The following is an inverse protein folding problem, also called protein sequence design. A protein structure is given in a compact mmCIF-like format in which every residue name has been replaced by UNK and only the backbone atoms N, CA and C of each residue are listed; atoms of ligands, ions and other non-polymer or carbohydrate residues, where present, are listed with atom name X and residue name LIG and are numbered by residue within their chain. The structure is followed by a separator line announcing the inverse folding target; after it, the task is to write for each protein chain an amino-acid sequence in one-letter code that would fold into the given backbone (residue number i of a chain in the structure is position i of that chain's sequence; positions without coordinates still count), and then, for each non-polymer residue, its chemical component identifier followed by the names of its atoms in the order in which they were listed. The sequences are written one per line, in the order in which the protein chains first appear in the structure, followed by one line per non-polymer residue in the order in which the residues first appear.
data_IF_450818763067
#
_entry.id   IF_450818763067
#
_cell.length_a   1.000
_cell.length_b   1.000
_cell.length_c   1.000
_cell.angle_alpha   90.00
_cell.angle_beta   90.00
_cell.angle_gamma   90.00
#
_symmetry.space_group_name_H-M   'P 1'
#
loop_
_entity.id
_entity.type
_entity.pdbx_description
1 polymer ?
#
# COMPACT_ATOMS: atom_id res chain seq x y z
N UNK A 1 21.86 27.47 -68.31
CA UNK A 1 22.33 28.27 -67.92
C UNK A 1 21.53 28.04 -66.72
N UNK A 2 22.27 28.88 -65.26
CA UNK A 2 21.70 28.25 -64.33
C UNK A 2 20.43 29.63 -63.36
N UNK A 3 19.64 28.96 -62.57
CA UNK A 3 19.94 29.34 -61.50
C UNK A 3 18.74 29.15 -60.54
N UNK A 4 18.66 28.36 -59.43
CA UNK A 4 18.51 28.28 -58.21
C UNK A 4 17.49 28.44 -57.51
N UNK A 5 16.57 27.31 -57.49
CA UNK A 5 15.38 27.09 -56.25
C UNK A 5 16.27 28.27 -54.88
N UNK A 6 15.27 28.80 -54.69
CA UNK A 6 15.70 29.65 -53.03
C UNK A 6 14.65 28.79 -52.18
N UNK A 7 15.22 27.40 -51.17
CA UNK A 7 14.73 27.00 -50.26
C UNK A 7 14.98 28.07 -49.24
N UNK A 8 13.51 28.43 -48.61
CA UNK A 8 13.47 29.07 -47.20
C UNK A 8 13.46 28.32 -46.13
N UNK A 9 15.00 28.03 -46.06
CA UNK A 9 14.89 26.82 -44.24
C UNK A 9 14.82 27.56 -43.35
N UNK A 10 13.26 27.57 -42.36
CA UNK A 10 13.43 28.25 -41.65
C UNK A 10 14.33 27.51 -40.37
N UNK A 11 15.05 28.08 -39.66
CA UNK A 11 15.95 27.44 -38.67
C UNK A 11 15.16 27.56 -37.73
N UNK A 12 14.49 26.81 -37.17
CA UNK A 12 13.97 26.86 -35.79
C UNK A 12 15.28 26.09 -34.59
N UNK A 13 15.36 27.13 -34.16
CA UNK A 13 16.57 27.30 -32.85
C UNK A 13 15.86 26.19 -31.91
N UNK A 14 15.84 25.04 -31.89
CA UNK A 14 14.92 24.29 -30.37
C UNK A 14 16.31 24.53 -29.19
N UNK A 15 16.04 25.18 -28.58
CA UNK A 15 16.85 25.60 -27.32
C UNK A 15 15.85 24.49 -26.41
N UNK A 16 16.34 23.17 -26.22
CA UNK A 16 15.68 22.35 -25.48
C UNK A 16 16.38 22.64 -24.00
N UNK A 17 15.62 22.75 -23.38
CA UNK A 17 15.98 23.09 -21.52
C UNK A 17 16.43 21.49 -21.43
N UNK A 18 17.75 21.42 -21.11
CA UNK A 18 18.07 20.00 -20.25
C UNK A 18 17.47 20.42 -18.81
N UNK A 19 16.13 19.24 -19.21
CA UNK A 19 15.60 18.94 -17.65
C UNK A 19 16.77 18.43 -16.84
N UNK A 20 17.29 19.52 -15.89
CA UNK A 20 18.26 19.27 -14.68
C UNK A 20 17.09 18.03 -13.64
N UNK A 21 17.21 16.90 -13.72
CA UNK A 21 16.74 15.76 -13.01
C UNK A 21 17.59 15.72 -11.75
N UNK A 22 17.06 17.25 -10.95
CA UNK A 22 17.61 16.88 -9.45
C UNK A 22 16.94 15.55 -8.94
N UNK A 23 17.47 14.63 -9.05
CA UNK A 23 17.72 13.52 -8.11
C UNK A 23 17.89 14.04 -7.15
N UNK A 24 16.78 14.85 -6.00
CA UNK A 24 16.99 15.13 -4.69
C UNK A 24 16.63 13.97 -3.89
N UNK A 25 17.54 12.79 -3.70
CA UNK A 25 17.64 11.62 -2.49
C UNK A 25 16.73 12.89 -1.40
N UNK A 26 15.66 13.14 -0.84
CA UNK A 26 15.03 13.47 -0.05
C UNK A 26 14.75 12.55 1.00
N UNK A 27 15.96 11.98 1.65
CA UNK A 27 15.60 11.31 2.74
C UNK A 27 14.81 11.53 3.87
N UNK A 28 13.28 11.45 3.46
CA UNK A 28 12.04 11.91 4.81
C UNK A 28 12.94 11.22 5.89
N UNK A 29 13.20 11.65 6.88
CA UNK A 29 13.29 11.62 7.96
C UNK A 29 11.96 11.88 8.81
N UNK A 30 10.75 11.16 8.33
CA UNK A 30 9.52 11.14 8.85
C UNK A 30 9.87 9.76 9.61
N UNK A 31 9.64 9.75 10.66
CA UNK A 31 9.28 8.25 11.59
C UNK A 31 7.47 8.16 12.23
N UNK A 32 7.39 7.27 11.35
CA UNK A 32 5.81 7.00 11.29
C UNK A 32 6.10 5.67 12.53
N UNK A 33 4.57 5.71 13.31
CA UNK A 33 4.05 4.96 14.23
C UNK A 33 5.21 3.38 13.76
N UNK A 34 5.26 2.70 14.80
CA UNK A 34 5.25 1.37 14.06
C UNK A 34 3.89 0.43 13.73
N UNK A 35 2.83 1.02 14.72
CA UNK A 35 1.39 0.40 14.41
C UNK A 35 0.81 0.67 12.74
N UNK A 36 1.46 1.71 12.21
CA UNK A 36 0.96 2.40 10.61
C UNK A 36 1.96 1.68 10.12
N UNK A 37 3.24 1.81 10.23
CA UNK A 37 4.36 1.39 9.10
C UNK A 37 3.78 -0.55 8.93
N UNK A 38 3.39 -1.39 9.65
CA UNK A 38 2.70 -2.55 9.77
C UNK A 38 1.73 -2.88 8.77
N UNK A 39 0.69 -1.61 8.82
CA UNK A 39 -0.46 -1.52 7.99
C UNK A 39 0.11 -1.20 6.31
N UNK A 40 1.44 -1.02 6.61
CA UNK A 40 1.26 -0.61 4.73
C UNK A 40 1.02 -1.09 3.58
N UNK A 41 0.95 -2.98 3.66
CA UNK A 41 0.48 -4.01 3.02
C UNK A 41 -1.06 -3.51 2.78
N UNK A 42 -1.97 -3.49 3.88
CA UNK A 42 -3.12 -3.33 4.17
C UNK A 42 -3.43 -2.01 3.55
N UNK A 43 -2.50 -0.60 3.36
CA UNK A 43 -2.76 0.41 3.36
C UNK A 43 -2.59 0.31 1.08
N UNK A 44 -2.04 -0.39 0.80
CA UNK A 44 -1.52 -0.36 -0.75
C UNK A 44 -2.62 -1.57 -1.18
N UNK A 45 -3.32 -2.54 -0.50
CA UNK A 45 -4.39 -3.19 -0.83
C UNK A 45 -5.20 -2.91 -0.81
N UNK A 46 -5.80 -2.18 0.01
CA UNK A 46 -7.17 -0.81 -0.08
C UNK A 46 -6.82 0.02 -1.16
N UNK A 47 -5.96 0.18 -1.42
CA UNK A 47 -5.15 1.67 -2.60
C UNK A 47 -5.90 1.04 -4.32
N UNK A 48 -5.48 -0.41 -3.88
CA UNK A 48 -5.56 -1.34 -5.42
C UNK A 48 -6.89 -1.52 -5.52
N UNK A 49 -7.24 -2.33 -4.76
CA UNK A 49 -8.74 -2.47 -4.29
C UNK A 49 -9.72 -1.29 -5.30
N UNK A 50 -9.41 -0.24 -4.42
CA UNK A 50 -10.27 1.26 -4.85
C UNK A 50 -9.83 1.19 -6.27
N UNK A 51 -8.60 1.15 -6.79
CA UNK A 51 -8.49 1.13 -8.60
C UNK A 51 -9.02 0.42 -9.21
N UNK A 52 -8.94 -0.84 -8.81
CA UNK A 52 -9.71 -2.20 -9.36
C UNK A 52 -11.14 -2.16 -9.44
N UNK A 53 -12.03 -1.00 -9.34
CA UNK A 53 -13.49 -1.01 -8.54
C UNK A 53 -13.89 -2.13 -7.84
N UNK A 54 -12.64 -2.54 -6.81
CA UNK A 54 -13.43 -4.15 -6.01
C UNK A 54 -13.62 -3.32 -4.42
N UNK A 55 -12.97 -1.67 -4.58
CA UNK A 55 -13.98 -1.00 -3.09
C UNK A 55 -14.59 -0.42 -3.63
N UNK A 56 -16.08 0.21 -3.15
CA UNK A 56 -16.86 0.91 -3.30
C UNK A 56 -16.03 2.62 -2.78
N UNK A 57 -17.20 3.58 -3.66
CA UNK A 57 -16.92 5.11 -2.74
C UNK A 57 -17.78 4.90 -1.84
N UNK A 58 -18.21 4.36 -1.60
CA UNK A 58 -19.21 4.49 -0.36
C UNK A 58 -18.46 3.55 0.44
N UNK A 59 -17.72 2.88 0.35
CA UNK A 59 -16.85 1.85 1.75
C UNK A 59 -15.13 2.12 1.82
N UNK A 60 -14.87 2.63 1.06
CA UNK A 60 -13.14 3.54 0.89
C UNK A 60 -13.27 3.84 2.35
N UNK A 61 -13.84 5.39 2.79
CA UNK A 61 -13.28 6.61 3.59
C UNK A 61 -13.55 5.10 4.46
N UNK A 62 -14.81 4.66 5.46
CA UNK A 62 -14.83 4.03 6.64
C UNK A 62 -14.14 2.93 6.91
N UNK A 63 -13.46 2.58 5.70
CA UNK A 63 -12.05 1.23 5.30
C UNK A 63 -11.38 1.69 6.11
N UNK A 64 -10.89 2.84 5.05
CA UNK A 64 -9.28 3.19 5.54
C UNK A 64 -9.22 3.90 6.94
N UNK A 65 -10.49 4.74 7.78
CA UNK A 65 -10.73 5.28 9.20
C UNK A 65 -10.51 3.74 9.95
N UNK A 66 -11.37 3.19 10.12
CA UNK A 66 -10.78 1.84 11.02
C UNK A 66 -9.45 1.64 11.00
N UNK A 67 -8.66 1.60 9.71
CA UNK A 67 -7.56 0.75 9.24
C UNK A 67 -6.90 1.79 10.22
N UNK A 68 -6.94 2.96 9.99
CA UNK A 68 -6.33 4.02 11.03
C UNK A 68 -6.13 4.35 12.75
N UNK A 69 -7.61 4.25 12.38
CA UNK A 69 -7.77 3.76 14.34
C UNK A 69 -7.36 2.72 14.82
N UNK A 70 -7.17 1.26 14.14
CA UNK A 70 -6.55 0.33 14.30
C UNK A 70 -5.15 0.66 14.97
N UNK A 71 -4.34 1.78 13.92
CA UNK A 71 -2.89 1.82 14.16
C UNK A 71 -2.56 2.85 14.99
N UNK A 72 -3.67 3.74 15.58
CA UNK A 72 -3.85 4.92 16.43
C UNK A 72 -3.34 6.31 15.81
N UNK A 73 -3.19 6.31 14.58
CA UNK A 73 -2.91 6.78 13.57
C UNK A 73 -3.76 8.09 13.16
N UNK A 74 -3.25 9.23 12.47
CA UNK A 74 -4.34 10.20 11.63
C UNK A 74 -4.30 10.02 9.99
N UNK A 75 -5.69 10.75 9.66
CA UNK A 75 -5.40 11.17 8.06
C UNK A 75 -4.85 11.56 7.43
N UNK A 76 -4.03 12.48 9.02
CA UNK A 76 -2.63 13.34 8.02
C UNK A 76 -1.68 12.69 7.64
N UNK A 77 -1.07 11.67 9.04
CA UNK A 77 -0.12 10.99 9.56
C UNK A 77 -0.15 9.31 8.47
N UNK A 78 -1.44 9.08 7.81
CA UNK A 78 -1.74 8.15 6.75
C UNK A 78 -1.31 8.84 5.67
N UNK A 79 -1.70 9.87 5.27
CA UNK A 79 -1.35 11.11 3.82
C UNK A 79 0.25 10.89 3.98
N UNK A 80 1.20 11.32 4.82
CA UNK A 80 1.97 11.43 4.70
C UNK A 80 3.08 10.55 4.70
N UNK A 81 2.81 8.95 5.56
CA UNK A 81 3.12 8.07 5.48
C UNK A 81 2.89 7.03 3.82
N UNK A 82 1.68 7.66 3.28
CA UNK A 82 1.68 6.82 1.55
C UNK A 82 2.46 7.88 1.24
N UNK A 83 2.57 8.85 1.03
CA UNK A 83 3.21 9.76 -0.13
C UNK A 83 4.71 9.02 0.34
N UNK A 84 5.24 8.75 1.16
CA UNK A 84 7.30 8.92 1.78
C UNK A 84 7.21 7.70 1.38
N UNK A 85 6.43 6.87 1.97
CA UNK A 85 6.46 5.53 1.69
C UNK A 85 6.37 4.43 1.29
N UNK A 86 4.56 5.01 0.51
CA UNK A 86 4.12 3.52 0.08
C UNK A 86 3.57 4.02 -1.57
N UNK A 87 3.62 5.25 -1.57
CA UNK A 87 2.89 5.86 -2.94
C UNK A 87 3.75 5.07 -3.93
N UNK A 88 5.20 5.39 -3.91
CA UNK A 88 5.70 4.94 -5.72
C UNK A 88 5.28 3.67 -5.73
N UNK A 89 5.71 3.01 -4.79
CA UNK A 89 5.00 1.16 -4.71
C UNK A 89 3.83 0.80 -4.95
N UNK A 90 2.69 1.65 -4.82
CA UNK A 90 1.45 1.68 -5.07
C UNK A 90 1.14 1.83 -6.51
N UNK A 91 1.73 2.89 -7.10
CA UNK A 91 1.92 3.25 -8.40
C UNK A 91 2.11 2.41 -9.47
N UNK A 92 3.09 2.06 -9.12
CA UNK A 92 3.74 1.00 -9.67
C UNK A 92 2.76 -0.27 -10.26
N UNK A 93 2.62 -0.73 -8.85
CA UNK A 93 1.14 -1.82 -8.86
C UNK A 93 0.25 -1.55 -9.97
N UNK A 94 -0.24 -0.21 -9.59
CA UNK A 94 -1.77 0.25 -9.89
C UNK A 94 -1.21 0.21 -11.33
N UNK A 95 0.06 1.24 -12.00
CA UNK A 95 0.62 0.76 -13.60
C UNK A 95 0.34 -0.65 -14.16
N UNK A 96 0.40 -1.78 -13.30
CA UNK A 96 1.00 -2.74 -14.09
C UNK A 96 -0.39 -3.79 -13.67
N UNK A 97 -0.88 -4.42 -14.79
CA UNK A 97 -2.20 -4.86 -15.00
C UNK A 97 -1.75 -6.19 -14.44
N UNK A 98 -0.59 -6.80 -14.77
CA UNK A 98 -0.05 -8.27 -14.20
C UNK A 98 -0.32 -8.01 -12.66
N UNK A 99 0.15 -6.69 -12.39
CA UNK A 99 0.52 -6.64 -10.54
C UNK A 99 -1.15 -6.53 -10.38
N UNK A 100 -1.70 -5.67 -10.57
CA UNK A 100 -2.99 -5.29 -10.49
C UNK A 100 -3.92 -6.61 -10.28
N UNK A 101 -3.68 -7.70 -11.11
CA UNK A 101 -4.36 -8.95 -11.43
C UNK A 101 -4.67 -9.95 -9.96
N UNK A 102 -3.11 -9.67 -9.43
CA UNK A 102 -3.26 -10.19 -8.14
C UNK A 102 -4.03 -9.96 -6.84
N UNK A 103 -4.28 -8.45 -7.09
CA UNK A 103 -5.65 -8.52 -6.17
C UNK A 103 -6.86 -8.36 -7.16
N UNK A 104 -7.00 -9.91 -6.47
CA UNK A 104 -8.48 -10.24 -6.94
C UNK A 104 -9.80 -9.44 -6.74
N UNK A 105 -10.81 -9.65 -6.89
CA UNK A 105 -12.29 -9.25 -5.68
C UNK A 105 -11.97 -9.98 -4.63
N UNK A 106 -11.81 -11.20 -4.52
CA UNK A 106 -12.23 -11.92 -3.03
C UNK A 106 -11.30 -11.10 -2.48
N UNK A 107 -10.01 -11.46 -2.94
CA UNK A 107 -9.35 -10.55 -1.47
C UNK A 107 -9.68 -9.26 -1.38
N UNK A 108 -10.14 -8.53 -2.30
CA UNK A 108 -10.71 -7.03 -1.97
C UNK A 108 -12.05 -6.81 -0.57
N UNK A 109 -12.56 -8.15 -0.98
CA UNK A 109 -13.50 -8.48 -0.15
C UNK A 109 -13.04 -8.93 1.12
N UNK A 110 -12.37 -9.69 0.83
CA UNK A 110 -12.03 -9.86 2.43
C UNK A 110 -11.34 -8.96 3.40
N UNK A 111 -10.21 -8.31 2.78
CA UNK A 111 -9.57 -6.91 3.18
C UNK A 111 -10.39 -6.11 3.47
N UNK A 112 -11.63 -5.40 3.37
CA UNK A 112 -12.31 -4.32 2.89
C UNK A 112 -13.37 -4.78 4.16
N UNK A 113 -14.19 -6.43 4.07
CA UNK A 113 -15.07 -6.66 5.17
C UNK A 113 -14.12 -6.68 6.81
N UNK A 114 -12.65 -6.77 6.27
CA UNK A 114 -12.09 -6.81 7.73
C UNK A 114 -12.04 -5.48 8.25
N UNK A 115 -12.04 -4.57 7.12
CA UNK A 115 -11.40 -3.06 8.01
C UNK A 115 -13.05 -2.83 7.97
N UNK A 116 -14.13 -2.81 7.47
CA UNK A 116 -15.57 -2.61 7.92
C UNK A 116 -15.70 -3.10 8.54
N UNK A 117 -15.55 -4.16 9.58
CA UNK A 117 -15.96 -4.90 10.98
C UNK A 117 -15.33 -4.57 11.80
N UNK A 118 -15.65 -2.89 12.40
CA UNK A 118 -15.13 -2.43 13.39
C UNK A 118 -15.45 -3.23 14.74
N UNK A 119 -16.33 -4.22 15.11
CA UNK A 119 -16.21 -5.21 16.16
C UNK A 119 -14.89 -6.37 16.35
N UNK A 120 -15.07 -7.06 14.73
CA UNK A 120 -13.95 -7.57 15.23
C UNK A 120 -12.80 -6.86 14.89
N UNK A 121 -12.17 -5.60 14.44
CA UNK A 121 -11.05 -5.28 14.84
C UNK A 121 -10.65 -4.70 16.64
N UNK A 122 -12.26 -4.31 16.95
CA UNK A 122 -11.39 -3.83 18.39
C UNK A 122 -11.24 -5.25 19.42
N UNK A 123 -11.80 -6.62 18.79
CA UNK A 123 -11.25 -7.50 19.60
C UNK A 123 -9.96 -7.95 19.51
N UNK A 124 -9.39 -7.37 18.31
CA UNK A 124 -8.07 -8.42 17.71
C UNK A 124 -7.30 -7.14 18.60
N UNK A 125 -7.46 -5.99 18.93
CA UNK A 125 -7.41 -5.11 19.51
C UNK A 125 -6.70 -5.07 20.82
N UNK A 126 -7.63 -5.53 21.79
CA UNK A 126 -7.90 -5.92 23.00
C UNK A 126 -7.35 -7.33 23.68
N UNK A 127 -6.69 -8.29 22.42
CA UNK A 127 -6.14 -9.39 22.81
C UNK A 127 -4.34 -8.98 23.00
N UNK A 128 -4.26 -8.28 22.56
CA UNK A 128 -2.80 -7.59 22.61
C UNK A 128 -2.72 -7.14 23.85
N UNK A 129 -3.23 -6.76 24.50
CA UNK A 129 -2.95 -6.32 25.93
C UNK A 129 -3.28 -7.22 27.14
N UNK A 130 -3.04 -8.27 27.68
CA UNK A 130 -3.28 -9.14 28.58
C UNK A 130 -1.94 -10.49 28.40
N UNK A 131 -1.08 -10.00 29.17
CA UNK A 131 -0.21 -10.88 29.61
C UNK A 131 -0.41 -10.42 31.29
N UNK A 132 -0.89 -11.46 31.65
CA UNK A 132 -1.07 -11.79 33.17
C UNK A 132 -0.89 -12.86 33.30
N UNK A 133 0.04 -13.64 34.29
CA UNK A 133 -0.15 -15.23 34.85
C UNK A 133 -0.83 -15.68 35.42
N UNK A 134 -1.52 -16.59 34.94
CA UNK A 134 -1.98 -17.45 35.63
C UNK A 134 -2.23 -19.31 35.39
N UNK A 135 -1.66 -20.34 35.86
CA UNK A 135 -1.63 -21.95 35.60
C UNK A 135 -2.72 -22.17 35.96
N UNK A 136 -3.41 -23.01 34.38
CA UNK A 136 -3.58 -24.20 34.91
C UNK A 136 -4.51 -24.62 33.29
N UNK A 137 -4.32 -25.91 32.98
CA UNK A 137 -4.88 -27.16 32.25
C UNK A 137 -5.51 -27.10 30.94
N UNK A 138 -4.55 -27.95 29.58
CA UNK A 138 -5.77 -28.25 28.84
C UNK A 138 -6.05 -27.30 27.67
N UNK A 139 -5.09 -27.38 26.40
CA UNK A 139 -5.89 -27.75 25.17
C UNK A 139 -4.84 -27.16 23.87
N UNK A 140 -4.37 -27.41 22.76
CA UNK A 140 -4.02 -26.99 22.16
C UNK A 140 -3.30 -25.71 21.80
N UNK A 141 -1.65 -26.20 21.68
CA UNK A 141 -0.84 -25.40 21.44
C UNK A 141 -0.92 -24.83 19.75
N UNK A 142 -1.15 -23.46 20.09
CA UNK A 142 -1.03 -22.13 18.75
C UNK A 142 0.35 -21.78 18.90
N UNK A 143 1.46 -22.23 19.13
CA UNK A 143 2.63 -21.63 19.19
C UNK A 143 2.11 -20.04 18.41
N UNK A 144 3.07 -18.47 18.93
CA UNK A 144 2.82 -18.01 18.04
C UNK A 144 3.99 -17.89 16.72
N UNK A 145 2.69 -16.90 16.09
CA UNK A 145 2.97 -17.31 14.26
C UNK A 145 4.67 -16.94 14.20
N UNK A 146 5.35 -17.47 14.13
CA UNK A 146 6.12 -17.64 13.00
C UNK A 146 5.60 -18.17 11.58
N UNK A 147 5.26 -17.62 11.21
CA UNK A 147 4.20 -17.30 9.72
C UNK A 147 4.69 -18.99 9.36
N UNK A 148 4.54 -19.56 9.34
CA UNK A 148 5.12 -20.78 8.26
C UNK A 148 5.06 -20.41 6.54
N UNK A 149 6.38 -20.56 6.08
CA UNK A 149 6.66 -20.37 5.24
C UNK A 149 5.61 -20.61 3.67
N UNK A 150 5.10 -21.66 3.91
CA UNK A 150 3.58 -22.22 3.41
C UNK A 150 2.84 -20.60 3.42
N UNK A 151 2.26 -19.71 4.44
CA UNK A 151 1.78 -19.33 4.80
C UNK A 151 1.78 -18.19 4.21
N UNK A 152 3.07 -17.52 3.96
CA UNK A 152 4.00 -16.62 3.41
C UNK A 152 3.64 -16.95 1.74
N UNK A 153 4.13 -17.83 1.27
CA UNK A 153 4.10 -17.91 0.44
C UNK A 153 2.77 -17.53 -0.43
N UNK A 154 1.87 -17.93 0.12
CA UNK A 154 0.16 -18.10 0.07
C UNK A 154 0.05 -17.16 -0.07
N UNK A 155 0.30 -16.10 1.00
CA UNK A 155 -0.13 -14.66 0.88
C UNK A 155 0.71 -14.03 0.02
N UNK A 156 2.16 -13.91 -0.59
CA UNK A 156 2.74 -13.66 -1.37
C UNK A 156 1.92 -13.88 -2.95
N UNK A 157 1.82 -15.05 -3.42
CA UNK A 157 0.87 -15.74 -4.27
C UNK A 157 -0.44 -14.91 -4.55
N UNK A 158 -1.17 -14.51 -2.81
CA UNK A 158 -2.45 -13.53 -3.00
C UNK A 158 -1.99 -12.10 -2.70
N UNK A 159 -1.21 -11.96 -3.09
CA UNK A 159 -0.68 -10.44 -3.49
C UNK A 159 -1.02 -9.90 -1.49
N UNK A 160 -0.83 -10.72 -0.74
CA UNK A 160 -1.31 -9.92 0.71
C UNK A 160 -0.13 -9.84 1.44
N UNK A 161 1.14 -10.27 1.11
CA UNK A 161 2.02 -10.04 1.47
C UNK A 161 3.40 -9.35 0.48
N UNK A 162 3.42 -8.04 0.21
CA UNK A 162 4.50 -7.95 -0.94
C UNK A 162 6.09 -8.00 -0.32
N UNK A 163 6.65 -9.00 -1.40
CA UNK A 163 8.05 -9.41 -1.44
C UNK A 163 8.79 -8.10 -0.86
N UNK A 164 9.39 -7.96 0.51
CA UNK A 164 10.16 -6.63 1.01
C UNK A 164 11.69 -7.08 0.64
N UNK A 165 12.28 -7.06 -0.54
CA UNK A 165 13.41 -6.66 -0.91
C UNK A 165 14.18 -5.76 -0.91
#
# INVERSE_FOLDING_TARGET
MNHVLKSLTLACLLVTPTMAVAEGHNHSHNHFSPALERLGDDIIGLTVCYRNGYLSDEDQEPAFTNLINQANATGEELGMFYMDKLGPKAETIMGDDNARALWSQDFCSDLTTTYLDADKLAKSKNHQHDHTHAHEHHNHNHDHADLSADIVQQDIERGRLLSIN
#
